data_IF_883816053166
#
_entry.id   IF_883816053166
#
_cell.length_a   1.000
_cell.length_b   1.000
_cell.length_c   1.000
_cell.angle_alpha   90.00
_cell.angle_beta   90.00
_cell.angle_gamma   90.00
#
_symmetry.space_group_name_H-M   'P 1'
#
loop_
_entity.id
_entity.type
_entity.pdbx_description
1 polymer ?
#
# COMPACT_ATOMS: atom_id res chain seq x y z
N UNK A 1 10.98 -36.35 28.05
CA UNK A 1 10.25 -37.43 26.60
C UNK A 1 8.63 -36.04 26.32
N UNK A 2 7.93 -35.87 27.26
CA UNK A 2 6.77 -35.70 26.66
C UNK A 2 6.80 -33.90 26.00
N UNK A 3 8.27 -33.44 26.45
CA UNK A 3 8.56 -31.81 26.04
C UNK A 3 8.50 -31.71 24.25
N UNK A 4 9.60 -32.75 23.92
CA UNK A 4 10.26 -33.01 22.85
C UNK A 4 9.12 -33.10 21.87
N UNK A 5 8.23 -33.85 22.14
CA UNK A 5 6.40 -34.37 21.29
C UNK A 5 5.78 -33.68 21.01
N UNK A 6 5.57 -32.50 22.05
CA UNK A 6 4.77 -31.38 22.35
C UNK A 6 5.52 -30.37 20.96
N UNK A 7 6.74 -29.80 21.57
CA UNK A 7 6.89 -28.93 20.50
C UNK A 7 6.91 -29.40 18.99
N UNK A 8 7.04 -30.82 18.82
CA UNK A 8 6.89 -31.05 17.34
C UNK A 8 5.48 -30.94 16.74
N UNK A 9 4.70 -31.51 17.57
CA UNK A 9 2.69 -31.60 16.79
C UNK A 9 2.43 -30.27 17.10
N UNK A 10 3.22 -28.96 17.46
CA UNK A 10 2.86 -27.54 17.83
C UNK A 10 2.97 -26.72 16.72
N UNK A 11 4.41 -27.11 15.86
CA UNK A 11 5.15 -26.86 15.06
C UNK A 11 4.73 -27.64 13.84
N UNK A 12 4.26 -28.85 13.53
CA UNK A 12 3.52 -29.66 12.90
C UNK A 12 2.05 -28.50 12.71
N UNK A 13 1.32 -28.59 13.45
CA UNK A 13 0.08 -28.32 13.74
C UNK A 13 -0.24 -26.17 13.42
N UNK A 14 1.32 -25.41 13.49
CA UNK A 14 1.24 -24.25 12.67
C UNK A 14 1.72 -24.22 11.27
N UNK A 15 2.29 -25.20 10.92
CA UNK A 15 2.65 -24.93 9.38
C UNK A 15 0.83 -25.22 8.76
N UNK A 16 0.21 -26.10 9.64
CA UNK A 16 -0.99 -26.39 8.70
C UNK A 16 -2.03 -24.65 8.79
N UNK A 17 -2.23 -24.00 9.88
CA UNK A 17 -2.53 -22.79 9.57
C UNK A 17 -2.13 -21.53 9.03
N UNK A 18 -0.73 -21.52 8.90
CA UNK A 18 0.01 -20.64 7.54
C UNK A 18 -0.51 -21.38 6.61
N UNK A 19 -0.26 -22.34 6.19
CA UNK A 19 -0.59 -22.73 4.57
C UNK A 19 -2.34 -22.88 4.45
N UNK A 20 -3.28 -22.83 5.34
CA UNK A 20 -4.69 -22.57 4.88
C UNK A 20 -4.59 -21.10 4.60
N UNK A 21 -3.81 -19.67 5.66
CA UNK A 21 -4.27 -18.47 5.43
C UNK A 21 -3.74 -18.16 4.02
N UNK A 22 -2.04 -18.85 3.70
CA UNK A 22 -2.06 -18.11 2.48
C UNK A 22 -2.67 -18.48 1.07
N UNK A 23 -3.41 -20.24 1.48
CA UNK A 23 -4.08 -20.64 0.46
C UNK A 23 -5.28 -19.50 0.41
N UNK A 24 -6.20 -19.46 1.20
CA UNK A 24 -7.04 -18.65 0.95
C UNK A 24 -7.12 -17.34 0.96
N UNK A 25 -5.46 -16.26 1.04
CA UNK A 25 -5.38 -15.46 0.48
C UNK A 25 -4.87 -15.19 -0.98
N UNK A 26 -4.21 -16.15 -1.57
CA UNK A 26 -4.08 -16.42 -2.82
C UNK A 26 -4.51 -17.33 -4.05
N UNK A 27 -5.82 -17.36 -3.13
CA UNK A 27 -6.54 -18.81 -4.16
C UNK A 27 -7.36 -17.89 -5.58
N UNK A 28 -7.95 -19.15 -6.25
CA UNK A 28 -8.98 -18.62 -7.29
C UNK A 28 -10.23 -17.97 -7.23
N UNK A 29 -10.29 -17.59 -5.78
CA UNK A 29 -11.55 -16.64 -5.57
C UNK A 29 -11.77 -15.51 -5.97
N UNK A 30 -12.45 -14.96 -6.49
CA UNK A 30 -12.89 -13.47 -7.03
C UNK A 30 -12.85 -12.30 -5.53
N UNK A 31 -13.49 -13.19 -4.59
CA UNK A 31 -13.37 -12.08 -2.78
C UNK A 31 -11.88 -11.28 -2.54
N UNK A 32 -11.97 -10.38 -2.28
CA UNK A 32 -10.81 -9.89 -1.57
C UNK A 32 -10.28 -11.12 0.27
N UNK A 33 -9.43 -11.17 0.37
CA UNK A 33 -8.85 -11.41 1.12
C UNK A 33 -9.11 -11.26 2.62
N UNK A 34 -9.80 -12.25 3.62
CA UNK A 34 -9.98 -12.25 4.87
C UNK A 34 -8.89 -11.60 5.47
N UNK A 35 -8.82 -10.05 6.23
CA UNK A 35 -7.86 -9.27 6.92
C UNK A 35 -7.12 -9.89 8.18
N UNK A 36 -7.89 -11.30 8.65
CA UNK A 36 -7.46 -11.82 9.58
C UNK A 36 -6.13 -12.46 9.15
N UNK A 37 -6.63 -13.18 7.91
CA UNK A 37 -5.41 -13.87 7.52
C UNK A 37 -4.32 -13.22 6.90
N UNK A 38 -4.38 -12.24 6.81
CA UNK A 38 -3.57 -11.27 5.88
C UNK A 38 -2.82 -11.10 7.49
N UNK A 39 -3.47 -10.37 8.42
CA UNK A 39 -2.29 -9.81 9.38
C UNK A 39 -1.71 -11.07 10.28
N UNK A 40 -2.08 -12.50 10.08
CA UNK A 40 -1.57 -13.30 10.63
C UNK A 40 -0.59 -13.95 10.17
N UNK A 41 -0.60 -13.72 8.25
CA UNK A 41 0.31 -14.30 7.77
C UNK A 41 1.69 -12.80 7.84
N UNK A 42 1.32 -11.80 7.69
CA UNK A 42 2.53 -10.62 8.33
C UNK A 42 3.14 -10.98 9.51
N UNK A 43 2.70 -11.23 10.58
CA UNK A 43 3.16 -11.45 12.23
C UNK A 43 3.81 -12.56 11.74
N UNK A 44 4.19 -13.97 10.58
CA UNK A 44 4.81 -14.74 10.58
C UNK A 44 6.08 -14.21 9.63
N UNK A 45 6.12 -13.34 8.87
CA UNK A 45 7.06 -12.99 8.16
C UNK A 45 8.13 -12.04 9.32
N UNK A 46 7.77 -11.88 10.27
CA UNK A 46 8.90 -11.74 11.40
C UNK A 46 9.32 -12.59 12.57
N UNK A 47 8.94 -13.69 12.12
CA UNK A 47 9.49 -15.10 12.84
C UNK A 47 10.44 -16.15 11.42
N UNK A 48 10.35 -17.24 11.63
CA UNK A 48 11.65 -17.88 11.19
C UNK A 48 10.54 -18.53 9.81
N UNK A 49 9.22 -18.13 9.83
CA UNK A 49 8.61 -18.72 9.27
C UNK A 49 8.57 -17.92 7.41
N UNK A 50 9.32 -17.18 7.14
CA UNK A 50 9.61 -16.44 6.29
C UNK A 50 10.09 -17.17 5.05
N UNK A 51 10.66 -17.91 4.93
CA UNK A 51 11.07 -18.83 3.99
C UNK A 51 10.15 -19.16 3.52
N UNK A 52 8.92 -20.65 4.10
CA UNK A 52 7.92 -21.34 3.82
C UNK A 52 6.81 -20.15 2.63
N UNK A 53 6.81 -18.91 3.60
CA UNK A 53 6.02 -17.71 2.75
C UNK A 53 6.66 -17.33 1.40
N UNK A 54 7.69 -17.12 1.40
CA UNK A 54 8.28 -17.15 0.03
C UNK A 54 8.67 -17.94 -1.01
N UNK A 55 8.54 -19.33 -0.36
CA UNK A 55 8.07 -20.81 -1.29
C UNK A 55 7.05 -20.24 -2.21
N UNK A 56 5.90 -20.29 -1.23
CA UNK A 56 4.44 -20.04 -1.71
C UNK A 56 4.67 -19.46 -2.43
N UNK A 57 4.64 -17.78 -1.81
CA UNK A 57 4.94 -16.82 -3.30
C UNK A 57 5.42 -17.58 -4.58
N UNK A 58 6.60 -17.95 -4.76
CA UNK A 58 7.28 -17.73 -5.65
C UNK A 58 6.46 -19.18 -6.68
N UNK A 59 5.76 -19.82 -5.80
CA UNK A 59 5.36 -21.28 -6.38
C UNK A 59 4.14 -20.87 -7.28
N UNK A 60 3.14 -19.55 -6.28
CA UNK A 60 2.19 -19.41 -7.20
C UNK A 60 2.18 -18.55 -8.37
N UNK A 61 3.83 -17.63 -8.21
CA UNK A 61 3.88 -16.87 -9.62
C UNK A 61 4.70 -17.73 -10.44
N UNK A 62 4.87 -19.15 -10.52
CA UNK A 62 5.25 -19.92 -11.36
C UNK A 62 4.49 -20.57 -11.94
N UNK A 63 3.48 -20.92 -11.02
CA UNK A 63 2.21 -21.86 -11.62
C UNK A 63 0.30 -21.84 -11.43
N UNK A 64 0.38 -20.61 -10.52
CA UNK A 64 -1.03 -20.22 -10.58
C UNK A 64 -1.67 -19.91 -11.82
N UNK A 65 -3.00 -19.50 -11.89
CA UNK A 65 -3.31 -18.88 -12.99
C UNK A 65 -3.55 -17.48 -12.47
N UNK A 66 -3.69 -16.40 -13.67
CA UNK A 66 -3.55 -14.95 -13.24
C UNK A 66 -4.20 -14.15 -12.34
N UNK A 67 -5.66 -14.53 -12.02
CA UNK A 67 -6.63 -14.05 -10.62
C UNK A 67 -5.05 -15.07 -9.65
N UNK A 68 -5.00 -15.84 -9.47
CA UNK A 68 -4.16 -15.99 -7.97
C UNK A 68 -2.59 -15.77 -8.20
N UNK A 69 -2.21 -15.37 -9.45
CA UNK A 69 -0.71 -14.39 -9.36
C UNK A 69 -1.15 -13.03 -9.50
N UNK A 70 -2.35 -12.48 -9.53
CA UNK A 70 -2.34 -11.12 -8.60
C UNK A 70 -2.60 -10.92 -7.42
N UNK A 71 -3.40 -12.09 -7.19
CA UNK A 71 -3.62 -11.81 -5.60
C UNK A 71 -2.42 -11.99 -4.70
N UNK A 72 -1.78 -13.13 -5.33
CA UNK A 72 0.24 -12.88 -4.67
C UNK A 72 0.83 -11.73 -5.28
N UNK A 73 1.24 -11.21 -6.18
CA UNK A 73 1.40 -9.86 -6.42
C UNK A 73 0.76 -8.63 -5.15
N UNK A 74 -0.77 -9.01 -4.94
CA UNK A 74 -0.76 -8.01 -3.91
C UNK A 74 -0.73 -8.64 -2.49
N UNK A 75 -0.44 -9.88 -2.07
CA UNK A 75 -0.27 -10.31 -0.90
C UNK A 75 1.45 -9.86 -0.50
N UNK A 76 1.86 -9.96 -1.36
CA UNK A 76 3.55 -9.55 -1.97
C UNK A 76 3.67 -8.14 -1.68
N UNK A 77 2.81 -7.46 -1.95
CA UNK A 77 2.83 -6.09 -2.04
C UNK A 77 2.71 -5.38 -0.43
N UNK A 78 1.58 -5.89 0.30
CA UNK A 78 1.29 -5.72 1.77
C UNK A 78 2.38 -6.02 2.93
N UNK A 79 2.65 -7.22 2.71
CA UNK A 79 3.77 -8.17 3.04
C UNK A 79 5.22 -7.30 3.28
N UNK A 80 5.30 -6.69 1.85
CA UNK A 80 6.65 -5.71 1.60
C UNK A 80 6.48 -4.72 2.67
N UNK A 81 5.36 -3.75 2.58
CA UNK A 81 5.08 -2.47 3.14
C UNK A 81 4.79 -3.18 4.59
N UNK A 82 4.01 -3.86 5.08
CA UNK A 82 4.16 -4.35 6.53
C UNK A 82 4.60 -5.45 7.63
N UNK A 83 5.27 -6.33 6.62
CA UNK A 83 6.32 -7.44 6.88
C UNK A 83 7.38 -6.68 7.65
N UNK A 84 7.97 -8.21 7.71
CA UNK A 84 9.84 -7.77 7.97
C UNK A 84 10.57 -7.90 6.27
N UNK A 85 11.04 -6.54 6.34
CA UNK A 85 12.48 -6.26 5.28
C UNK A 85 13.16 -7.62 4.99
N UNK A 86 13.32 -8.18 5.72
CA UNK A 86 14.67 -10.12 5.31
C UNK A 86 13.58 -10.49 3.97
N UNK A 87 12.34 -9.74 3.57
CA UNK A 87 11.51 -10.97 2.69
C UNK A 87 11.99 -10.35 1.05
N UNK A 88 12.63 -9.46 1.17
CA UNK A 88 13.73 -8.69 0.12
C UNK A 88 14.67 -9.82 -0.43
N UNK A 89 15.16 -10.17 0.49
CA UNK A 89 16.03 -11.44 0.33
C UNK A 89 15.85 -12.40 0.24
N UNK A 90 14.77 -13.11 0.67
CA UNK A 90 14.20 -14.36 0.19
C UNK A 90 13.38 -14.45 -1.47
N UNK A 91 13.04 -13.19 -1.98
CA UNK A 91 12.93 -13.66 -2.97
C UNK A 91 13.14 -12.21 -4.21
N UNK A 92 14.15 -13.48 -5.18
CA UNK A 92 15.13 -12.86 -5.98
C UNK A 92 14.42 -12.05 -7.33
N UNK A 93 13.05 -12.89 -7.51
CA UNK A 93 12.35 -12.25 -8.48
C UNK A 93 10.90 -12.79 -8.47
N UNK A 94 10.09 -11.34 -9.13
CA UNK A 94 8.79 -11.39 -9.13
C UNK A 94 8.14 -12.14 -10.56
N UNK A 95 9.37 -12.49 -11.67
CA UNK A 95 8.76 -12.20 -12.87
C UNK A 95 8.15 -13.90 -12.77
N UNK A 96 6.50 -13.93 -13.38
CA UNK A 96 5.88 -15.23 -13.59
C UNK A 96 6.68 -16.06 -14.66
N UNK A 97 7.06 -17.52 -14.94
CA UNK A 97 7.23 -17.94 -15.01
C UNK A 97 6.80 -17.63 -16.97
N UNK A 98 7.86 -17.86 -18.08
CA UNK A 98 7.34 -17.31 -18.90
C UNK A 98 6.59 -18.07 -20.03
N UNK A 99 5.77 -17.80 -19.94
CA UNK A 99 4.45 -18.28 -20.75
C UNK A 99 4.64 -18.23 -22.47
N UNK A 100 4.46 -19.34 -22.66
CA UNK A 100 5.11 -19.53 -24.14
C UNK A 100 4.02 -19.01 -24.53
N UNK A 101 4.03 -17.80 -25.74
CA UNK A 101 3.64 -16.93 -26.51
C UNK A 101 3.20 -15.74 -26.14
N UNK A 102 4.93 -14.94 -25.00
CA UNK A 102 4.79 -13.36 -25.25
C UNK A 102 4.16 -12.90 -26.83
N UNK A 103 4.59 -13.46 -27.63
CA UNK A 103 4.27 -12.98 -28.65
C UNK A 103 2.81 -12.66 -29.02
N UNK A 104 2.16 -12.96 -27.93
CA UNK A 104 0.60 -13.31 -28.42
C UNK A 104 -0.04 -12.02 -27.60
N UNK A 105 0.41 -11.53 -26.67
CA UNK A 105 0.15 -10.65 -25.49
C UNK A 105 0.32 -9.36 -26.04
N UNK A 106 -0.35 -8.75 -27.45
CA UNK A 106 -0.85 -7.68 -27.36
C UNK A 106 -2.29 -7.51 -27.24
N UNK A 107 -2.80 -8.43 -26.39
CA UNK A 107 -4.00 -7.84 -26.19
C UNK A 107 -4.42 -6.99 -25.30
N UNK A 108 -4.22 -5.44 -25.71
CA UNK A 108 -4.40 -4.34 -24.91
C UNK A 108 -6.33 -4.45 -23.89
N UNK A 109 -6.61 -6.29 -23.49
CA UNK A 109 -7.89 -6.24 -23.19
C UNK A 109 -7.69 -5.82 -21.91
N UNK A 110 -8.29 -5.35 -21.60
CA UNK A 110 -8.05 -4.52 -19.88
C UNK A 110 -9.18 -5.06 -19.06
N UNK A 111 -10.29 -6.23 -19.35
CA UNK A 111 -10.98 -7.16 -19.02
C UNK A 111 -10.12 -7.87 -18.50
N UNK A 112 -8.87 -8.53 -19.12
CA UNK A 112 -8.52 -10.04 -18.55
C UNK A 112 -7.32 -9.35 -17.44
N UNK A 113 -7.08 -10.24 -16.26
CA UNK A 113 -6.08 -10.30 -15.64
C UNK A 113 -4.83 -10.72 -15.85
N UNK A 114 -4.49 -11.15 -16.86
CA UNK A 114 -3.06 -11.09 -17.87
C UNK A 114 -2.75 -9.67 -17.45
N UNK A 115 -3.71 -8.48 -18.08
CA UNK A 115 -2.77 -7.00 -18.60
C UNK A 115 -2.98 -6.71 -17.10
N UNK A 116 -3.21 -6.76 -15.87
CA UNK A 116 -3.07 -6.32 -14.75
C UNK A 116 -2.10 -6.77 -14.38
N UNK A 117 -1.99 -8.43 -14.30
CA UNK A 117 -1.06 -8.58 -13.54
C UNK A 117 0.57 -8.08 -14.39
N UNK A 118 0.82 -8.18 -16.21
CA UNK A 118 1.81 -7.72 -16.41
C UNK A 118 2.10 -6.32 -16.01
N UNK A 119 1.10 -5.22 -16.13
CA UNK A 119 1.49 -4.10 -15.62
C UNK A 119 1.91 -3.58 -14.24
N UNK A 120 1.08 -4.42 -12.88
CA UNK A 120 1.11 -4.42 -11.70
C UNK A 120 2.95 -4.74 -11.57
N UNK A 121 3.13 -6.12 -12.39
CA UNK A 121 4.72 -6.67 -12.09
C UNK A 121 5.95 -5.94 -12.25
N UNK A 122 5.75 -4.95 -12.83
CA UNK A 122 6.57 -3.87 -13.35
C UNK A 122 6.99 -2.66 -12.42
N UNK A 123 6.14 -2.09 -11.81
CA UNK A 123 6.78 -1.53 -10.44
C UNK A 123 6.94 -2.13 -9.35
N UNK A 124 6.45 -3.30 -8.89
CA UNK A 124 6.37 -4.36 -8.06
C UNK A 124 8.12 -4.62 -7.98
N UNK A 125 8.39 -5.11 -9.36
CA UNK A 125 9.83 -5.67 -9.18
C UNK A 125 11.02 -4.08 -9.64
N UNK A 126 10.49 -3.08 -9.81
CA UNK A 126 12.10 -2.17 -9.63
C UNK A 126 11.84 -2.02 -8.18
N UNK A 127 10.92 -1.89 -7.67
CA UNK A 127 10.43 -1.90 -5.74
C UNK A 127 11.44 -2.83 -4.84
N UNK A 128 11.68 -4.20 -5.42
CA UNK A 128 12.00 -5.25 -4.97
C UNK A 128 13.60 -4.86 -5.13
N UNK A 129 13.69 -4.40 -6.51
CA UNK A 129 15.29 -4.18 -7.08
C UNK A 129 15.39 -3.17 -6.08
N UNK A 130 15.19 -2.22 -5.41
CA UNK A 130 15.24 -1.33 -4.64
C UNK A 130 15.76 -1.49 -3.60
N UNK A 131 14.45 -2.40 -2.88
CA UNK A 131 14.99 -2.88 -1.56
C UNK A 131 16.34 -4.02 -1.12
N UNK A 132 16.47 -4.80 -2.20
CA UNK A 132 17.38 -5.24 -2.30
C UNK A 132 18.98 -4.32 -2.37
N UNK A 133 18.66 -3.52 -3.30
CA UNK A 133 19.99 -2.38 -3.46
C UNK A 133 20.30 -1.68 -1.99
N UNK A 134 19.21 -1.41 -1.41
CA UNK A 134 19.14 -0.32 -0.25
C UNK A 134 18.47 -1.27 0.58
N UNK A 135 19.16 -2.48 1.48
CA UNK A 135 18.33 -3.36 2.94
C UNK A 135 17.76 -2.19 3.85
N UNK A 136 18.38 -1.40 3.84
CA UNK A 136 18.12 -0.15 5.50
C UNK A 136 16.96 0.85 5.00
N UNK A 137 15.69 0.19 4.00
CA UNK A 137 14.58 0.80 3.77
C UNK A 137 13.72 -0.50 3.92
N UNK A 138 12.70 -0.36 4.53
CA UNK A 138 11.74 -0.75 4.57
C UNK A 138 10.82 -0.56 3.54
N UNK A 139 9.81 -1.62 2.94
CA UNK A 139 8.69 -1.35 1.80
C UNK A 139 7.43 -0.27 2.30
N UNK A 140 7.81 0.36 3.64
CA UNK A 140 7.16 2.62 3.78
C UNK A 140 7.76 2.98 2.78
N UNK A 141 8.80 2.99 2.48
CA UNK A 141 9.78 4.12 1.83
C UNK A 141 10.03 5.09 2.78
N UNK A 142 10.69 4.65 3.82
CA UNK A 142 10.97 5.83 5.32
C UNK A 142 11.84 5.37 5.58
N UNK A 143 12.85 6.55 6.16
CA UNK A 143 14.18 6.78 6.13
C UNK A 143 14.17 5.83 7.26
N UNK A 144 15.56 5.19 7.35
CA UNK A 144 16.00 4.66 8.88
C UNK A 144 16.12 5.42 10.17
N UNK A 145 15.34 5.11 11.50
CA UNK A 145 15.07 6.09 12.49
C UNK A 145 14.72 7.33 12.45
N UNK A 146 13.90 7.64 10.85
CA UNK A 146 12.71 8.67 10.75
C UNK A 146 14.02 9.77 10.71
N UNK A 147 15.11 9.95 10.39
CA UNK A 147 15.93 11.31 10.27
C UNK A 147 17.27 11.26 9.76
N UNK A 148 17.76 10.16 9.51
CA UNK A 148 18.87 10.11 8.27
C UNK A 148 19.35 8.92 7.92
N UNK A 149 20.26 8.80 6.73
CA UNK A 149 20.71 7.78 6.18
C UNK A 149 21.69 6.90 6.65
N UNK A 150 21.89 5.82 6.60
CA UNK A 150 23.61 5.55 7.03
C UNK A 150 24.73 6.23 6.46
N UNK A 151 25.84 6.11 7.50
CA UNK A 151 26.96 7.47 7.64
C UNK A 151 27.52 6.90 5.68
N UNK A 152 27.45 5.92 5.91
CA UNK A 152 28.31 5.28 4.17
C UNK A 152 27.12 5.80 3.12
N UNK A 153 26.38 6.60 3.43
CA UNK A 153 25.59 6.67 1.87
C UNK A 153 25.15 8.42 2.16
N UNK A 154 25.79 8.87 3.19
CA UNK A 154 25.46 10.14 3.78
C UNK A 154 26.52 11.41 2.79
N UNK A 155 26.25 10.92 1.29
CA UNK A 155 27.30 11.93 0.35
C UNK A 155 26.36 12.04 -0.86
N UNK A 156 26.70 12.98 -1.57
CA UNK A 156 25.86 13.60 -2.57
C UNK A 156 25.38 12.83 -3.30
N UNK A 157 26.74 12.25 -4.14
CA UNK A 157 26.62 11.06 -4.82
C UNK A 157 25.68 9.78 -4.37
N UNK A 158 25.63 8.88 -3.85
CA UNK A 158 24.52 8.27 -3.40
C UNK A 158 23.46 8.58 -2.98
N UNK A 159 23.25 9.60 -2.25
CA UNK A 159 21.51 10.66 -2.46
C UNK A 159 21.14 10.68 -3.92
N UNK A 160 22.01 11.49 -4.79
CA UNK A 160 21.60 11.26 -6.28
C UNK A 160 21.33 10.10 -7.16
N UNK A 161 22.13 8.84 -6.82
CA UNK A 161 21.81 7.46 -7.87
C UNK A 161 20.54 6.62 -6.79
N UNK A 162 20.00 7.22 -5.03
CA UNK A 162 19.02 6.95 -4.39
C UNK A 162 17.61 7.72 -5.40
N UNK A 163 17.64 8.55 -5.43
CA UNK A 163 16.52 9.73 -6.14
C UNK A 163 16.05 9.51 -7.37
N UNK A 164 16.88 8.60 -8.09
CA UNK A 164 17.23 8.76 -9.53
C UNK A 164 16.37 7.32 -9.50
N UNK A 165 16.67 6.13 -8.54
CA UNK A 165 15.67 5.23 -8.49
C UNK A 165 14.55 5.23 -8.12
N UNK A 166 14.15 6.17 -7.04
CA UNK A 166 12.87 6.47 -6.25
C UNK A 166 12.36 7.05 -7.49
N UNK A 167 12.63 8.31 -7.94
CA UNK A 167 11.89 8.67 -9.22
C UNK A 167 11.54 7.60 -10.42
N UNK A 168 12.61 6.37 -11.01
CA UNK A 168 11.68 5.72 -11.81
C UNK A 168 10.69 4.49 -10.68
N UNK A 169 10.75 4.61 -10.43
CA UNK A 169 9.53 3.54 -9.56
C UNK A 169 8.38 4.32 -9.57
N UNK A 170 8.12 5.54 -9.07
CA UNK A 170 7.20 6.44 -8.52
C UNK A 170 6.66 6.59 -10.33
N UNK A 171 7.29 7.06 -11.35
CA UNK A 171 6.99 6.61 -12.58
C UNK A 171 6.06 5.34 -12.98
N UNK A 172 6.52 4.57 -12.77
CA UNK A 172 6.10 3.36 -12.82
C UNK A 172 4.61 2.83 -12.11
N UNK A 173 4.81 3.44 -11.19
CA UNK A 173 3.44 3.04 -9.95
C UNK A 173 2.19 4.03 -10.61
N UNK A 174 2.76 5.48 -11.36
CA UNK A 174 1.64 6.38 -11.26
C UNK A 174 1.17 6.08 -12.41
N UNK A 175 1.98 5.51 -13.61
CA UNK A 175 1.92 5.29 -14.80
C UNK A 175 0.88 3.82 -14.82
N UNK A 176 0.63 3.30 -13.87
CA UNK A 176 -0.33 1.80 -13.86
C UNK A 176 -1.60 2.81 -13.20
N UNK A 177 -1.55 3.65 -12.50
CA UNK A 177 -2.95 4.22 -11.60
C UNK A 177 -3.22 4.80 -12.79
N UNK A 178 -2.74 5.61 -13.30
CA UNK A 178 -3.18 6.49 -14.53
C UNK A 178 -3.69 5.78 -15.53
N UNK A 179 -3.21 4.35 -16.12
CA UNK A 179 -3.96 3.53 -17.25
C UNK A 179 -5.40 2.93 -16.17
N UNK A 180 -5.38 2.44 -14.94
CA UNK A 180 -6.47 1.98 -14.32
C UNK A 180 -7.84 3.10 -14.23
N UNK A 181 -7.69 4.11 -14.20
CA UNK A 181 -8.06 5.01 -13.69
C UNK A 181 -8.87 5.39 -15.76
N UNK A 182 -8.18 5.56 -16.67
CA UNK A 182 -8.50 5.99 -17.88
C UNK A 182 -9.16 5.03 -18.19
N UNK A 183 -8.72 3.18 -17.82
CA UNK A 183 -10.00 2.40 -17.99
C UNK A 183 -11.16 2.30 -18.00
N UNK A 184 -11.66 2.91 -16.67
CA UNK A 184 -12.56 3.30 -15.52
C UNK A 184 -12.75 1.28 -15.25
N UNK A 185 -11.92 0.95 -15.08
CA UNK A 185 -12.14 -0.28 -14.67
C UNK A 185 -12.68 -0.31 -12.91
N UNK A 186 -13.64 -1.78 -12.95
CA UNK A 186 -14.92 -1.42 -12.06
C UNK A 186 -15.00 -3.47 -11.29
N UNK A 187 -12.93 -3.37 -10.60
CA UNK A 187 -12.88 -4.86 -9.98
C UNK A 187 -12.30 -4.71 -8.65
N UNK A 188 -12.87 -5.08 -7.77
CA UNK A 188 -12.43 -4.97 -6.40
C UNK A 188 -10.94 -5.21 -5.73
N UNK A 189 -10.65 -6.29 -6.58
CA UNK A 189 -9.24 -6.78 -6.58
C UNK A 189 -8.33 -5.85 -7.30
N UNK A 190 -8.51 -5.38 -8.20
CA UNK A 190 -8.09 -4.30 -9.28
C UNK A 190 -7.89 -3.11 -8.30
N UNK A 191 -8.94 -2.65 -7.73
CA UNK A 191 -9.12 -1.56 -6.58
C UNK A 191 -8.37 -1.67 -5.76
N UNK A 192 -7.84 -2.99 -5.12
CA UNK A 192 -6.76 -3.02 -4.10
C UNK A 192 -5.91 -3.06 -4.27
N UNK A 193 -5.42 -3.64 -5.40
CA UNK A 193 -4.20 -3.41 -5.82
C UNK A 193 -3.67 -1.65 -6.35
N UNK A 194 -4.38 -1.52 -6.92
CA UNK A 194 -4.21 0.59 -7.00
C UNK A 194 -4.29 1.26 -5.73
N UNK A 195 -5.15 0.94 -4.85
CA UNK A 195 -4.66 1.08 -3.39
C UNK A 195 -3.67 1.23 -2.85
N UNK A 196 -2.87 0.22 -2.62
CA UNK A 196 -1.60 -0.57 -2.39
C UNK A 196 -0.32 0.55 -3.41
N UNK A 197 -0.68 0.77 -4.93
CA UNK A 197 0.87 1.47 -5.74
C UNK A 197 0.29 3.30 -5.00
N UNK A 198 -0.84 3.60 -4.73
CA UNK A 198 -1.18 5.28 -4.40
C UNK A 198 -0.61 5.01 -2.82
N UNK A 199 -0.86 4.32 -1.90
CA UNK A 199 0.08 4.39 -0.79
C UNK A 199 1.40 4.51 -0.98
N UNK A 200 2.42 3.99 -1.89
CA UNK A 200 3.59 3.09 -2.12
C UNK A 200 3.92 5.30 -3.28
N UNK A 201 3.09 5.30 -3.84
CA UNK A 201 3.13 6.75 -4.32
C UNK A 201 3.66 8.16 -3.39
N UNK A 202 2.70 8.01 -2.15
CA UNK A 202 3.22 9.29 -1.26
C UNK A 202 3.73 8.99 -0.50
N UNK A 203 4.34 7.64 -0.34
CA UNK A 203 5.24 7.38 0.79
C UNK A 203 6.68 7.55 0.01
N UNK A 204 6.55 7.24 -1.64
CA UNK A 204 7.96 7.77 -2.45
C UNK A 204 8.26 8.87 -2.20
N UNK A 205 7.41 9.68 -2.93
CA UNK A 205 7.11 11.27 -2.75
C UNK A 205 7.58 12.09 -1.48
N UNK A 206 6.98 11.38 -0.38
CA UNK A 206 7.66 11.87 0.74
C UNK A 206 9.46 11.91 0.73
N UNK A 207 9.64 10.56 0.73
CA UNK A 207 10.95 10.32 0.50
C UNK A 207 11.86 10.84 0.28
N UNK A 208 11.63 11.03 -1.27
CA UNK A 208 11.90 12.18 -2.46
C UNK A 208 12.41 13.52 -1.77
N UNK A 209 11.36 14.14 -1.40
CA UNK A 209 11.26 15.28 -0.44
C UNK A 209 12.44 15.44 0.59
N UNK A 210 12.72 14.37 1.56
CA UNK A 210 13.52 14.18 2.56
C UNK A 210 15.08 13.74 2.49
N UNK A 211 15.26 13.42 0.84
CA UNK A 211 16.24 13.18 0.59
C UNK A 211 17.33 14.30 -0.31
N UNK A 212 16.00 14.95 -0.61
CA UNK A 212 16.59 16.16 -1.29
C UNK A 212 16.97 17.23 -0.69
N UNK A 213 16.09 17.23 0.67
CA UNK A 213 16.72 18.30 1.97
C UNK A 213 17.79 18.08 2.23
N UNK A 214 18.21 16.38 2.42
CA UNK A 214 19.46 16.00 2.32
C UNK A 214 20.89 16.45 1.88
N UNK A 215 20.27 16.59 0.74
CA UNK A 215 21.60 16.37 -0.59
C UNK A 215 21.75 18.27 -0.46
N UNK A 216 20.70 19.19 -0.50
CA UNK A 216 20.81 20.47 -0.50
C UNK A 216 21.86 20.85 0.50
N UNK A 217 21.25 20.10 2.07
CA UNK A 217 22.22 20.13 3.65
C UNK A 217 23.74 19.60 3.07
N UNK A 218 24.11 18.88 2.51
CA UNK A 218 25.39 18.20 2.07
C UNK A 218 26.06 19.37 0.70
N UNK A 219 24.95 19.86 0.00
CA UNK A 219 26.10 20.40 -0.99
C UNK A 219 26.18 21.90 -0.93
N UNK A 220 26.05 22.81 0.50
CA UNK A 220 26.01 23.93 0.83
C UNK A 220 25.42 24.77 -0.35
N UNK A 221 24.53 24.32 -0.85
CA UNK A 221 23.42 25.42 -1.91
C UNK A 221 22.42 25.64 -1.35
N UNK A 222 21.68 27.06 -1.64
CA UNK A 222 20.80 27.15 -0.82
C UNK A 222 19.66 26.95 -1.61
N UNK A 223 18.65 26.39 -0.60
CA UNK A 223 17.44 25.59 -0.93
C UNK A 223 16.67 26.78 -2.37
N UNK A 224 16.19 26.74 -3.27
CA UNK A 224 15.15 27.26 -3.99
C UNK A 224 13.89 26.28 -4.28
N UNK A 225 12.86 26.48 -3.27
CA UNK A 225 11.70 26.09 -3.86
C UNK A 225 11.09 26.13 -5.21
N UNK A 226 11.14 26.81 -5.49
CA UNK A 226 10.31 27.44 -6.95
C UNK A 226 10.49 26.40 -8.28
N UNK A 227 12.06 26.46 -7.73
CA UNK A 227 12.62 25.03 -9.35
C UNK A 227 12.10 24.15 -9.39
N UNK A 228 11.34 23.84 -8.11
CA UNK A 228 10.79 22.08 -8.61
C UNK A 228 9.21 22.46 -8.56
N UNK A 229 8.84 23.59 -8.83
CA UNK A 229 7.31 23.83 -8.87
C UNK A 229 7.23 22.94 -10.70
N UNK A 230 6.62 21.43 -10.43
CA UNK A 230 5.82 20.90 -11.11
C UNK A 230 4.90 21.39 -11.50
N UNK A 231 4.96 22.35 -12.45
CA UNK A 231 3.78 23.05 -12.83
C UNK A 231 2.43 21.97 -13.77
N UNK A 232 3.03 21.06 -13.87
CA UNK A 232 1.84 19.52 -14.23
C UNK A 232 1.33 18.51 -13.47
N UNK A 233 2.11 19.08 -12.04
CA UNK A 233 1.63 17.62 -11.26
C UNK A 233 0.10 17.96 -10.47
N UNK A 234 0.24 19.24 -10.30
CA UNK A 234 -1.03 19.66 -9.45
C UNK A 234 -2.48 19.09 -10.51
N UNK A 235 -2.50 19.61 -11.71
CA UNK A 235 -3.33 18.93 -12.49
C UNK A 235 -3.45 17.86 -12.54
N UNK A 236 -2.53 16.46 -11.79
CA UNK A 236 -3.04 14.98 -12.00
C UNK A 236 -3.29 14.47 -10.80
N UNK A 237 -2.81 14.94 -9.76
CA UNK A 237 -3.45 14.93 -8.37
C UNK A 237 -4.92 15.87 -8.35
N UNK A 238 -5.18 16.09 -8.90
CA UNK A 238 -6.38 17.01 -8.84
C UNK A 238 -7.73 16.00 -9.75
N UNK A 239 -6.78 15.40 -10.61
CA UNK A 239 -7.45 14.35 -11.37
C UNK A 239 -7.63 13.15 -10.79
N UNK A 240 -6.68 13.01 -9.79
CA UNK A 240 -7.26 11.54 -8.96
C UNK A 240 -7.62 11.68 -7.87
N UNK A 241 -7.83 13.06 -7.13
CA UNK A 241 -9.18 13.31 -6.27
C UNK A 241 -10.29 13.58 -6.80
N UNK A 242 -10.47 13.97 -7.84
CA UNK A 242 -11.97 14.59 -8.79
C UNK A 242 -12.64 13.23 -9.10
N UNK A 243 -12.04 12.17 -9.51
CA UNK A 243 -12.77 10.68 -9.34
C UNK A 243 -12.83 10.07 -8.77
N UNK A 244 -12.62 10.63 -7.68
CA UNK A 244 -13.02 9.88 -5.99
C UNK A 244 -14.47 10.19 -5.75
N UNK A 245 -14.88 11.35 -5.80
CA UNK A 245 -16.30 11.89 -5.92
C UNK A 245 -17.54 11.31 -6.43
N UNK A 246 -17.07 9.99 -6.96
CA UNK A 246 -18.01 9.75 -8.16
C UNK A 246 -18.58 7.71 -7.61
N UNK A 247 -17.80 7.25 -6.49
CA UNK A 247 -17.84 6.35 -6.18
C UNK A 247 -17.65 6.25 -4.26
N UNK A 248 -18.65 6.71 -3.64
CA UNK A 248 -18.84 6.34 -2.31
C UNK A 248 -18.65 4.83 -1.63
N UNK A 249 -18.49 3.54 -2.60
CA UNK A 249 -17.94 2.48 -2.48
C UNK A 249 -16.49 2.48 -1.62
N UNK A 250 -15.72 3.07 -2.50
CA UNK A 250 -14.00 3.44 -1.61
C UNK A 250 -14.12 3.64 -0.01
N UNK A 251 -15.20 4.43 0.61
CA UNK A 251 -15.18 5.69 1.59
C UNK A 251 -15.32 4.06 2.39
N UNK A 252 -16.04 3.36 2.14
CA UNK A 252 -16.68 1.81 3.21
C UNK A 252 -15.92 0.85 2.95
N UNK A 253 -14.83 1.17 2.44
CA UNK A 253 -13.57 0.42 2.52
C UNK A 253 -12.52 0.93 3.28
N UNK A 254 -12.81 1.62 4.06
CA UNK A 254 -11.76 2.67 4.39
C UNK A 254 -11.98 2.69 6.40
N UNK A 255 -13.41 1.59 6.59
CA UNK A 255 -13.13 1.63 8.15
C UNK A 255 -12.59 0.30 8.39
N UNK A 256 -11.36 1.09 8.34
CA UNK A 256 -10.11 0.51 8.98
C UNK A 256 -9.93 0.86 10.43
N UNK A 257 -11.08 1.21 11.21
CA UNK A 257 -10.71 1.95 12.86
C UNK A 257 -9.99 1.43 13.63
N UNK A 258 -9.04 2.27 14.42
CA UNK A 258 -8.29 2.05 15.46
C UNK A 258 -6.78 1.26 15.41
N UNK A 259 -5.78 2.30 15.25
CA UNK A 259 -4.59 2.64 15.48
C UNK A 259 -4.64 4.16 15.51
N UNK A 260 -4.48 4.49 16.77
CA UNK A 260 -5.08 5.96 16.92
C UNK A 260 -3.43 6.61 17.31
N UNK A 261 -3.23 7.39 16.10
CA UNK A 261 -1.57 8.74 15.64
C UNK A 261 -1.97 9.81 17.16
N UNK A 262 -1.10 9.47 18.10
CA UNK A 262 -0.75 10.19 19.23
C UNK A 262 -0.58 11.99 17.98
N UNK A 263 -1.00 13.35 18.55
CA UNK A 263 -1.15 14.08 17.26
C UNK A 263 0.48 15.12 16.95
N UNK A 264 0.65 14.79 15.79
CA UNK A 264 1.95 15.67 15.07
C UNK A 264 0.71 16.82 14.58
N UNK A 265 0.72 18.21 15.76
CA UNK A 265 0.38 19.25 15.19
C UNK A 265 1.25 19.69 14.11
N UNK A 266 -0.09 19.84 12.96
CA UNK A 266 0.88 21.03 11.86
C UNK A 266 -0.10 22.42 11.85
N UNK A 267 0.04 23.18 12.97
CA UNK A 267 -0.58 24.86 13.31
C UNK A 267 -0.45 25.63 12.10
N UNK A 268 -1.53 25.69 11.91
CA UNK A 268 -1.76 26.90 10.63
C UNK A 268 -1.42 26.74 9.00
N UNK A 269 -1.97 26.26 8.28
CA UNK A 269 -2.32 27.45 7.15
C UNK A 269 -3.54 27.08 6.47
N UNK A 270 -3.98 28.49 7.07
CA UNK A 270 -5.43 28.97 6.78
C UNK A 270 -5.07 28.75 5.43
N UNK A 271 -4.25 29.79 4.28
CA UNK A 271 -4.40 29.49 2.78
C UNK A 271 -5.07 28.34 2.66
N UNK A 272 -4.65 27.37 2.85
CA UNK A 272 -4.91 25.85 2.40
C UNK A 272 -6.33 26.09 1.73
N UNK A 273 -7.78 26.22 2.82
CA UNK A 273 -9.34 26.64 3.08
C UNK A 273 -9.60 27.13 2.49
N UNK A 274 -9.16 28.51 2.85
CA UNK A 274 -8.92 29.41 2.01
C UNK A 274 -9.29 29.57 0.07
N UNK A 275 -8.44 28.68 -0.23
CA UNK A 275 -8.21 28.86 -1.66
C UNK A 275 -9.29 27.24 -2.16
N UNK A 276 -10.09 26.63 -1.23
CA UNK A 276 -11.04 25.50 -1.64
C UNK A 276 -12.36 26.05 -1.37
N UNK A 277 -12.87 27.03 -1.00
CA UNK A 277 -14.19 27.52 -0.38
C UNK A 277 -14.50 26.37 0.74
N UNK A 278 -13.84 26.21 1.86
CA UNK A 278 -14.54 25.51 2.65
C UNK A 278 -14.16 26.03 3.94
N UNK A 279 -14.76 27.03 4.43
CA UNK A 279 -14.22 27.92 4.97
C UNK A 279 -15.42 28.07 6.35
N UNK A 280 -16.62 27.71 6.15
CA UNK A 280 -17.35 27.38 7.04
C UNK A 280 -17.84 25.46 7.82
N UNK A 281 -16.25 25.12 7.65
CA UNK A 281 -16.88 23.71 7.95
C UNK A 281 -15.99 23.82 9.86
N UNK A 282 -14.82 24.59 10.10
CA UNK A 282 -14.96 25.26 11.39
C UNK A 282 -15.32 26.60 11.89
N UNK A 283 -16.83 26.54 11.89
CA UNK A 283 -16.85 27.38 13.11
C UNK A 283 -18.21 26.61 13.84
N UNK A 284 -17.86 26.17 15.01
CA UNK A 284 -19.14 26.01 15.99
C UNK A 284 -18.28 25.65 17.19
N UNK A 285 -17.71 26.72 18.02
CA UNK A 285 -18.02 27.21 18.99
C UNK A 285 -18.84 28.17 19.66
N UNK A 286 -19.96 27.87 20.01
CA UNK A 286 -21.34 28.06 20.80
C UNK A 286 -21.89 27.36 21.62
N UNK A 287 -22.96 27.42 22.57
CA UNK A 287 -22.55 26.69 23.92
C UNK A 287 -24.00 25.81 23.63
N UNK A 288 -23.71 24.79 24.61
CA UNK A 288 -24.55 23.47 24.99
C UNK A 288 -26.19 24.65 25.82
N UNK A 289 -27.29 24.65 24.57
CA UNK A 289 -28.30 24.71 25.19
C UNK A 289 -29.29 23.20 26.01
N UNK A 290 -29.29 22.96 26.96
CA UNK A 290 -29.96 22.37 27.53
C UNK A 290 -31.36 21.89 27.15
N UNK A 291 -32.34 21.11 26.70
CA UNK A 291 -33.34 21.06 26.52
C UNK A 291 -34.25 20.80 27.83
N UNK A 292 -35.34 21.05 27.80
CA UNK A 292 -36.01 21.46 28.84
C UNK A 292 -36.97 19.69 29.08
N UNK A 293 -37.04 19.25 30.63
CA UNK A 293 -37.65 18.63 31.14
C UNK A 293 -39.34 19.10 30.81
N UNK A 294 -39.74 18.01 30.57
CA UNK A 294 -41.38 17.33 31.01
C UNK A 294 -41.74 16.41 30.33
N UNK A 295 -42.32 15.85 31.43
CA UNK A 295 -42.99 14.30 31.44
C UNK A 295 -44.84 14.56 30.63
N UNK A 296 -44.81 13.40 29.51
CA UNK A 296 -45.65 12.22 30.06
C UNK A 296 -45.74 11.20 29.01
N UNK A 297 -46.48 10.01 29.63
CA UNK A 297 -46.97 9.23 29.01
C UNK A 297 -47.64 9.13 27.86
N UNK A 298 -47.44 8.07 26.92
CA UNK A 298 -48.71 6.77 27.03
C UNK A 298 -47.76 5.92 25.71
N UNK A 299 -48.93 4.79 25.96
CA UNK A 299 -48.40 3.21 25.50
C UNK A 299 -49.14 3.00 24.55
N UNK A 300 -48.90 1.76 24.26
CA UNK A 300 -49.54 0.81 23.42
C UNK A 300 -48.77 0.25 22.16
N UNK A 301 -48.58 -1.00 21.69
CA UNK A 301 -49.12 -1.26 20.19
C UNK A 301 -48.07 -1.96 19.31
N UNK A 302 -47.65 -2.98 19.96
CA UNK A 302 -48.40 -4.41 18.77
C UNK A 302 -47.61 -4.85 17.03
N UNK A 303 -46.98 -5.94 16.88
CA UNK A 303 -47.54 -6.71 16.18
C UNK A 303 -46.53 -6.43 14.85
N UNK A 304 -45.82 -6.52 14.09
CA UNK A 304 -46.02 -8.48 13.71
C UNK A 304 -45.16 -8.81 12.69
N UNK A 305 -43.77 -9.50 12.16
CA UNK A 305 -43.54 -10.55 11.19
C UNK A 305 -44.15 -10.15 9.59
N UNK A 306 -43.93 -9.82 8.42
CA UNK A 306 -44.02 -10.81 7.32
C UNK A 306 -42.31 -10.45 7.37
#
# INVERSE_FOLDING_TARGET
MSKLFKDHSMEFSFNIKLNIALSETMGSSISLANQKYIHYIIKHTFNKDIRVISVRIKNKLQYGCYTEILKTLILYHILSREGSSNLFAQISDLNPRPIKKIKDITDFDTSKYSYWVFHYLLPLQKSLSFHRKYPFFTGKFVLPNGTSLPSSQQNIYSISVILEDLVNIFYSYNSLILDFFSKKTSNVILHQMVLLCIQDIFAIYSLIIELVNCHVFLSHIPFDPSSYQMTGMKSNLDLITSCSSQDNRLASLIHLNAIDPIPINPITNKSFFKRYGLENIISNDQPIAEPPLDTSNDALGCLVLE
#
